data_IF_144004874845
#
_entry.id   IF_144004874845
#
_cell.length_a   1.000
_cell.length_b   1.000
_cell.length_c   1.000
_cell.angle_alpha   90.00
_cell.angle_beta   90.00
_cell.angle_gamma   90.00
#
_symmetry.space_group_name_H-M   'P 1'
#
loop_
_entity.id
_entity.type
_entity.pdbx_description
1 polymer ?
#
# COMPACT_ATOMS: atom_id res chain seq x y z
N UNK A 1 -8.79 16.00 20.81
CA UNK A 1 -9.20 14.55 20.86
C UNK A 1 -10.77 14.60 19.85
N UNK A 2 -11.80 15.72 20.23
CA UNK A 2 -13.14 15.81 19.70
C UNK A 2 -13.17 15.62 17.87
N UNK A 3 -11.59 16.64 17.50
CA UNK A 3 -11.86 16.58 15.65
C UNK A 3 -11.24 15.27 15.90
N UNK A 4 -10.09 14.30 16.24
CA UNK A 4 -9.71 13.23 15.24
C UNK A 4 -10.87 12.32 15.49
N UNK A 5 -11.91 12.21 16.98
CA UNK A 5 -13.35 11.65 17.04
C UNK A 5 -14.15 11.51 15.26
N UNK A 6 -14.28 12.85 15.10
CA UNK A 6 -14.98 13.19 14.25
C UNK A 6 -14.82 12.60 12.49
N UNK A 7 -13.06 12.62 12.29
CA UNK A 7 -12.99 12.15 11.32
C UNK A 7 -12.25 11.18 11.51
N UNK A 8 -12.85 10.22 12.11
CA UNK A 8 -12.46 8.51 12.27
C UNK A 8 -11.41 7.91 12.79
N UNK A 9 -10.21 9.07 12.99
CA UNK A 9 -8.96 8.68 13.38
C UNK A 9 -8.37 7.08 13.82
N UNK A 10 -9.30 6.85 15.04
CA UNK A 10 -9.00 5.21 15.26
C UNK A 10 -9.42 4.14 14.30
N UNK A 11 -10.04 4.29 13.76
CA UNK A 11 -11.03 3.33 12.68
C UNK A 11 -10.26 3.33 11.68
N UNK A 12 -9.58 4.54 10.78
CA UNK A 12 -8.47 4.80 9.76
C UNK A 12 -7.31 3.86 10.04
N UNK A 13 -6.82 4.27 11.98
CA UNK A 13 -5.38 3.59 11.63
C UNK A 13 -5.56 2.16 12.34
N UNK A 14 -7.32 1.83 12.66
CA UNK A 14 -7.20 0.29 12.60
C UNK A 14 -7.62 -0.16 11.16
N UNK A 15 -8.17 0.38 9.90
CA UNK A 15 -8.11 -0.15 9.04
C UNK A 15 -6.77 -0.14 8.13
N UNK A 16 -5.66 0.61 8.66
CA UNK A 16 -3.83 0.61 8.13
C UNK A 16 -3.28 -0.43 9.07
N UNK A 17 -4.20 -0.49 9.85
CA UNK A 17 -3.28 -2.04 10.72
C UNK A 17 -3.82 -3.65 10.18
N UNK A 18 -5.41 -3.59 9.66
CA UNK A 18 -5.79 -4.69 9.04
C UNK A 18 -5.23 -5.38 7.66
N UNK A 19 -4.90 -3.77 6.89
CA UNK A 19 -4.48 -4.00 5.29
C UNK A 19 -3.35 -4.19 5.55
N UNK A 20 -2.16 -3.64 6.65
CA UNK A 20 -0.81 -3.93 6.83
C UNK A 20 -0.51 -5.39 7.51
N UNK A 21 -1.91 -6.06 8.24
CA UNK A 21 -1.93 -7.67 8.68
C UNK A 21 -1.90 -8.18 7.52
N UNK A 22 -2.58 -8.39 6.91
CA UNK A 22 -3.44 -8.81 5.51
C UNK A 22 -2.11 -8.98 4.42
N UNK A 23 -1.17 -7.69 4.15
CA UNK A 23 -0.26 -7.94 2.99
C UNK A 23 1.36 -8.78 3.77
N UNK A 24 1.13 -8.40 4.91
CA UNK A 24 2.77 -9.22 5.83
C UNK A 24 3.24 -10.49 5.53
N UNK A 25 2.49 -11.47 5.33
CA UNK A 25 2.35 -13.22 5.29
C UNK A 25 3.36 -13.11 3.74
N UNK A 26 2.71 -12.16 2.93
CA UNK A 26 2.59 -12.17 1.57
C UNK A 26 4.43 -12.17 1.60
N UNK A 27 4.76 -11.06 2.17
CA UNK A 27 6.12 -10.58 1.96
C UNK A 27 7.48 -11.57 2.89
N UNK A 28 6.35 -11.97 3.92
CA UNK A 28 7.23 -12.54 4.64
C UNK A 28 7.81 -13.90 3.90
N UNK A 29 7.10 -14.79 3.22
CA UNK A 29 6.74 -15.79 2.63
C UNK A 29 7.44 -15.99 1.42
N UNK A 30 7.97 -14.64 0.82
CA UNK A 30 8.67 -14.07 0.05
C UNK A 30 10.50 -14.11 0.40
N UNK A 31 10.21 -13.80 1.41
CA UNK A 31 11.99 -13.28 1.91
C UNK A 31 11.95 -14.61 2.74
N UNK A 32 11.24 -15.53 3.16
CA UNK A 32 12.06 -16.93 3.48
C UNK A 32 12.29 -17.42 2.69
N UNK A 33 11.45 -17.55 1.37
CA UNK A 33 11.84 -18.20 0.17
C UNK A 33 12.98 -18.35 -0.29
N UNK A 34 13.84 -16.74 -0.41
CA UNK A 34 14.74 -16.51 -0.85
C UNK A 34 15.83 -17.15 0.11
N UNK A 35 15.71 -16.72 2.05
CA UNK A 35 16.58 -17.59 2.93
C UNK A 35 16.91 -18.29 2.77
N UNK A 36 15.81 -19.49 2.35
CA UNK A 36 15.92 -20.62 2.34
C UNK A 36 16.57 -21.70 1.11
N UNK A 37 16.42 -20.51 0.54
CA UNK A 37 16.92 -20.76 -1.14
C UNK A 37 18.62 -21.71 -0.28
N UNK A 38 19.44 -21.00 0.14
CA UNK A 38 20.52 -21.05 0.46
C UNK A 38 21.08 -22.42 1.19
N UNK A 39 19.79 -23.16 2.10
CA UNK A 39 20.30 -24.22 2.68
C UNK A 39 19.92 -25.36 1.90
N UNK A 40 20.81 -26.49 2.54
CA UNK A 40 20.82 -27.88 1.94
C UNK A 40 19.28 -28.48 2.14
N UNK A 41 18.94 -29.04 0.70
CA UNK A 41 17.70 -29.13 0.91
C UNK A 41 16.80 -30.29 2.10
N UNK A 42 18.01 -31.23 2.74
CA UNK A 42 17.54 -32.13 4.19
C UNK A 42 16.98 -31.12 4.99
N UNK A 43 17.43 -29.94 5.20
CA UNK A 43 17.41 -29.05 6.53
C UNK A 43 16.43 -28.30 6.35
N UNK A 44 16.00 -27.81 4.94
CA UNK A 44 15.03 -26.56 4.52
C UNK A 44 13.88 -26.80 4.97
N UNK A 45 13.47 -28.11 4.99
CA UNK A 45 11.66 -28.68 5.82
C UNK A 45 11.39 -27.85 6.96
N UNK A 46 12.57 -28.45 8.05
CA UNK A 46 12.22 -28.72 9.38
C UNK A 46 12.77 -27.22 9.60
N UNK A 47 13.72 -26.20 8.97
CA UNK A 47 13.93 -24.77 9.16
C UNK A 47 12.51 -24.34 8.67
N UNK A 48 12.15 -24.59 7.65
CA UNK A 48 10.78 -23.94 7.07
C UNK A 48 9.61 -23.78 8.24
N UNK A 49 9.26 -25.04 8.49
CA UNK A 49 8.14 -25.39 10.04
C UNK A 49 8.59 -24.20 11.08
N UNK A 50 9.81 -24.41 11.69
CA UNK A 50 9.98 -23.71 12.70
C UNK A 50 10.02 -22.18 12.75
N UNK A 51 10.20 -22.14 11.63
CA UNK A 51 10.95 -20.53 11.33
C UNK A 51 8.83 -20.00 10.96
N UNK A 52 8.39 -20.57 10.35
CA UNK A 52 6.96 -20.08 9.89
C UNK A 52 6.10 -20.14 11.37
N UNK A 53 6.34 -21.04 12.48
CA UNK A 53 5.63 -21.15 13.48
C UNK A 53 5.97 -20.00 14.13
N UNK A 54 7.54 -19.63 14.54
CA UNK A 54 8.28 -18.20 15.60
C UNK A 54 7.82 -17.02 15.11
N UNK A 55 7.44 -16.53 13.17
CA UNK A 55 7.05 -16.04 12.51
C UNK A 55 5.59 -15.56 12.66
N UNK A 56 4.71 -16.36 12.88
CA UNK A 56 3.36 -16.00 12.86
C UNK A 56 3.51 -15.37 14.55
N UNK A 57 3.71 -16.32 15.49
CA UNK A 57 4.04 -15.98 16.87
C UNK A 57 4.12 -14.40 16.88
N UNK A 58 5.85 -14.33 16.45
CA UNK A 58 6.35 -12.83 16.47
C UNK A 58 5.30 -11.63 15.43
N UNK A 59 4.99 -12.17 14.18
CA UNK A 59 3.93 -11.21 13.51
C UNK A 59 2.69 -10.65 14.38
N UNK A 60 1.90 -11.70 14.97
CA UNK A 60 0.55 -11.56 16.27
C UNK A 60 1.05 -9.97 17.01
N UNK A 61 2.26 -10.71 17.86
CA UNK A 61 2.81 -10.06 19.31
C UNK A 61 3.48 -8.30 18.30
N UNK A 62 4.31 -8.40 17.07
CA UNK A 62 4.18 -6.91 16.42
C UNK A 62 2.70 -6.15 15.90
N UNK A 63 2.12 -7.04 15.78
CA UNK A 63 0.35 -6.63 15.36
C UNK A 63 -0.38 -6.10 16.51
N UNK A 64 -0.51 -6.43 17.26
CA UNK A 64 -0.57 -6.50 18.78
C UNK A 64 -0.53 -4.82 19.37
N UNK A 65 0.64 -4.45 18.83
CA UNK A 65 1.40 -3.38 19.22
C UNK A 65 0.42 -1.99 18.58
N UNK A 66 -0.25 -2.29 17.57
CA UNK A 66 -1.31 -0.99 16.73
C UNK A 66 -2.12 -1.16 17.82
N UNK A 67 -2.86 -2.24 18.40
CA UNK A 67 -4.24 -2.14 19.01
C UNK A 67 -3.71 -2.14 20.71
N UNK A 68 -2.77 -1.52 20.75
CA UNK A 68 -2.28 -1.04 22.25
C UNK A 68 -3.01 0.11 22.77
N UNK A 69 -3.88 0.32 23.68
CA UNK A 69 -4.80 1.78 23.81
C UNK A 69 -3.40 3.17 24.24
N UNK A 70 -2.18 2.42 24.91
CA UNK A 70 -1.06 3.61 24.81
C UNK A 70 -0.57 3.67 24.15
N UNK A 71 -0.31 3.13 23.14
CA UNK A 71 0.15 3.56 21.36
C UNK A 71 -1.00 4.47 20.69
N UNK A 72 -1.90 4.00 20.45
CA UNK A 72 -3.27 4.85 20.38
C UNK A 72 -3.30 6.29 20.55
N UNK A 73 -3.33 6.52 22.04
CA UNK A 73 -3.22 7.62 22.98
C UNK A 73 -2.34 8.55 22.17
N UNK A 74 -0.82 7.65 22.24
CA UNK A 74 0.11 8.42 21.93
C UNK A 74 0.57 8.75 20.35
N UNK A 75 -0.62 8.41 19.72
CA UNK A 75 -0.56 8.59 17.76
C UNK A 75 -1.67 9.58 17.84
N UNK A 76 -3.24 9.35 18.75
CA UNK A 76 -3.71 10.49 18.54
C UNK A 76 -2.92 12.09 19.26
N UNK A 77 -2.49 12.02 20.48
CA UNK A 77 -1.49 13.21 20.69
C UNK A 77 -0.57 13.69 19.83
N UNK A 78 -0.15 12.87 19.06
CA UNK A 78 1.16 13.09 17.83
C UNK A 78 0.11 14.18 16.48
N UNK A 79 -0.65 13.12 16.39
CA UNK A 79 -1.69 13.43 15.57
C UNK A 79 -2.22 15.44 15.55
N UNK A 80 -3.26 15.18 17.34
CA UNK A 80 -3.62 16.23 17.73
C UNK A 80 -2.32 17.24 17.44
N UNK A 81 -1.58 17.54 18.09
CA UNK A 81 -0.23 18.40 17.80
C UNK A 81 0.50 18.82 16.13
N UNK A 82 -0.15 17.90 15.73
CA UNK A 82 0.36 18.14 14.23
C UNK A 82 -0.61 19.41 13.43
N UNK A 83 -2.03 18.79 13.85
CA UNK A 83 -3.07 19.84 13.53
C UNK A 83 -3.00 21.58 14.18
N UNK A 84 -2.42 21.25 15.63
CA UNK A 84 -2.82 22.68 16.49
C UNK A 84 -1.46 23.45 15.75
N UNK A 85 -0.52 22.99 15.44
CA UNK A 85 0.72 23.77 14.82
C UNK A 85 -0.03 24.31 13.57
N UNK A 86 -0.84 23.77 13.15
CA UNK A 86 -1.27 24.12 11.40
C UNK A 86 -2.73 25.03 10.92
N UNK A 87 -3.77 24.58 11.97
CA UNK A 87 -4.60 25.33 12.48
C UNK A 87 -4.57 25.60 13.31
N UNK A 88 -5.64 27.32 13.34
CA UNK A 88 -6.29 27.40 14.66
C UNK A 88 -7.59 26.99 15.03
N UNK A 89 -7.78 27.41 16.37
CA UNK A 89 -8.41 26.46 17.18
C UNK A 89 -9.77 27.09 16.50
N UNK A 90 -10.37 27.96 15.86
CA UNK A 90 -11.66 28.19 15.17
C UNK A 90 -11.75 27.35 13.98
N UNK A 91 -10.26 26.92 13.12
CA UNK A 91 -10.53 26.37 11.70
C UNK A 91 -10.72 24.91 12.26
N UNK A 92 -10.44 24.16 13.60
CA UNK A 92 -10.26 22.75 14.18
C UNK A 92 -11.93 22.60 14.03
N UNK A 93 -12.43 23.55 15.08
CA UNK A 93 -13.65 23.83 15.32
C UNK A 93 -14.60 23.55 14.02
N UNK A 94 -14.69 24.17 13.51
CA UNK A 94 -15.33 24.01 12.28
C UNK A 94 -15.38 23.06 11.24
N UNK A 95 -13.97 22.89 11.15
CA UNK A 95 -13.82 21.19 10.62
C UNK A 95 -14.82 19.83 12.04
N UNK A 96 -14.70 20.49 12.87
CA UNK A 96 -15.33 18.86 13.64
C UNK A 96 -16.49 19.74 13.28
N UNK A 97 -17.34 20.60 13.38
CA UNK A 97 -18.55 20.70 12.93
C UNK A 97 -18.67 20.11 11.65
N UNK A 98 -18.25 20.09 11.03
CA UNK A 98 -18.20 19.70 9.72
C UNK A 98 -18.68 18.21 9.95
N UNK A 99 -17.21 17.36 10.15
CA UNK A 99 -17.37 16.22 10.31
C UNK A 99 -18.16 15.45 11.16
N UNK A 100 -18.67 16.32 11.79
CA UNK A 100 -20.15 15.61 12.88
C UNK A 100 -21.10 15.59 12.42
N UNK A 101 -21.64 16.48 11.48
CA UNK A 101 -22.93 16.21 10.28
C UNK A 101 -22.94 15.31 9.29
N UNK A 102 -23.93 14.71 9.28
CA UNK A 102 -24.69 13.88 8.99
C UNK A 102 -23.95 13.81 7.31
N UNK A 103 -23.57 15.19 6.57
CA UNK A 103 -22.99 14.87 5.29
C UNK A 103 -21.72 14.53 5.71
N UNK A 104 -20.85 15.40 6.71
CA UNK A 104 -19.42 14.79 6.72
C UNK A 104 -19.39 13.73 6.94
N UNK A 105 -20.11 12.92 7.63
CA UNK A 105 -19.70 11.48 8.04
C UNK A 105 -19.76 10.63 6.58
N UNK A 106 -20.94 10.96 5.89
CA UNK A 106 -21.28 10.27 4.69
C UNK A 106 -20.23 10.69 3.79
N UNK A 107 -19.24 12.02 3.83
CA UNK A 107 -18.17 12.09 3.14
C UNK A 107 -17.07 11.06 3.15
N UNK A 108 -16.65 11.09 4.55
CA UNK A 108 -15.71 10.21 4.96
C UNK A 108 -15.95 8.60 4.81
N UNK A 109 -17.40 7.99 4.92
CA UNK A 109 -17.38 6.68 4.25
C UNK A 109 -17.28 6.51 2.84
N UNK A 110 -18.00 7.57 1.81
CA UNK A 110 -18.10 7.30 0.68
C UNK A 110 -17.26 7.41 -0.49
N UNK A 111 -15.97 8.36 0.31
CA UNK A 111 -14.69 8.52 -0.38
C UNK A 111 -14.18 7.44 -1.23
N UNK A 112 -13.79 6.46 -0.10
CA UNK A 112 -12.79 4.94 -1.13
C UNK A 112 -14.29 4.21 -2.10
N UNK A 113 -15.41 4.25 -1.51
CA UNK A 113 -16.68 3.53 -2.13
C UNK A 113 -16.39 4.62 -3.60
N UNK A 114 -16.73 5.79 -3.84
CA UNK A 114 -16.53 6.28 -4.95
C UNK A 114 -15.07 5.95 -5.70
N UNK A 115 -14.37 5.83 -5.38
CA UNK A 115 -13.04 5.40 -6.14
C UNK A 115 -13.27 4.03 -6.53
N UNK A 116 -13.92 3.54 -5.74
CA UNK A 116 -13.74 1.96 -5.99
C UNK A 116 -15.06 1.69 -7.04
N UNK A 117 -15.75 2.46 -7.21
CA UNK A 117 -17.24 2.54 -8.36
C UNK A 117 -16.17 3.09 -9.27
N UNK A 118 -15.94 4.03 -9.05
CA UNK A 118 -15.04 4.97 -10.62
C UNK A 118 -14.28 4.52 -11.25
N UNK A 119 -13.33 3.66 -11.13
CA UNK A 119 -11.79 3.10 -11.20
C UNK A 119 -12.33 2.36 -12.39
N UNK A 120 -13.22 1.52 -12.61
CA UNK A 120 -13.20 0.05 -13.53
C UNK A 120 -13.77 1.31 -14.80
N UNK A 121 -14.38 2.51 -14.55
CA UNK A 121 -14.98 3.05 -15.75
C UNK A 121 -13.68 4.43 -16.59
N UNK A 122 -12.90 4.54 -15.37
CA UNK A 122 -11.78 5.12 -16.20
C UNK A 122 -10.32 4.24 -16.55
N UNK A 123 -10.77 3.24 -16.34
CA UNK A 123 -9.76 2.06 -17.15
C UNK A 123 -10.27 1.90 -18.20
N UNK A 124 -11.48 1.47 -17.96
CA UNK A 124 -12.23 1.50 -19.53
C UNK A 124 -12.16 2.69 -20.65
N UNK A 125 -12.10 3.43 -20.13
CA UNK A 125 -11.97 5.27 -20.86
C UNK A 125 -10.20 5.16 -21.46
N UNK A 126 -9.65 4.79 -20.53
CA UNK A 126 -8.30 5.06 -20.75
C UNK A 126 -7.26 3.85 -21.40
N UNK A 127 -7.98 2.35 -20.97
CA UNK A 127 -6.94 1.84 -21.94
C UNK A 127 -6.54 1.81 -23.29
N UNK A 128 -7.44 1.87 -24.53
CA UNK A 128 -7.86 1.39 -25.90
C UNK A 128 -6.56 2.86 -25.83
N UNK A 129 -6.35 3.96 -25.39
CA UNK A 129 -5.42 4.64 -25.85
C UNK A 129 -3.67 4.22 -24.89
N UNK A 130 -3.84 3.84 -23.79
CA UNK A 130 -2.64 2.74 -23.45
C UNK A 130 -2.14 2.13 -24.48
N UNK A 131 -2.84 1.05 -25.04
CA UNK A 131 -3.00 -0.25 -25.71
C UNK A 131 -2.05 0.19 -26.91
N UNK A 132 -2.59 1.57 -27.54
CA UNK A 132 -2.36 1.75 -29.00
C UNK A 132 -0.81 2.44 -28.53
N UNK A 133 -0.57 3.31 -27.53
CA UNK A 133 0.63 3.47 -27.00
C UNK A 133 1.66 2.89 -26.83
N UNK A 134 1.57 1.44 -25.98
CA UNK A 134 2.80 0.40 -26.07
C UNK A 134 2.52 -0.14 -27.46
N UNK A 135 1.72 -0.33 -27.96
CA UNK A 135 1.87 -0.93 -29.38
C UNK A 135 2.78 -0.31 -30.43
N UNK A 136 2.43 1.16 -30.56
CA UNK A 136 3.57 1.87 -31.42
C UNK A 136 4.87 1.50 -30.84
N UNK A 137 5.28 1.75 -29.44
CA UNK A 137 6.76 1.19 -28.24
C UNK A 137 6.66 0.42 -29.01
N UNK A 138 6.18 -0.84 -28.79
CA UNK A 138 6.98 -2.10 -29.13
C UNK A 138 7.33 -2.25 -30.43
N UNK A 139 6.16 -1.96 -31.48
CA UNK A 139 7.09 -1.63 -32.94
C UNK A 139 7.88 -1.23 -33.29
N UNK A 140 8.76 0.17 -32.95
CA UNK A 140 9.52 1.17 -32.81
C UNK A 140 10.79 0.36 -31.84
N UNK A 141 10.76 -0.12 -31.22
CA UNK A 141 11.82 -1.03 -30.42
C UNK A 141 12.16 -2.02 -30.97
N UNK A 142 11.25 -3.10 -31.41
CA UNK A 142 11.50 -4.07 -32.97
C UNK A 142 12.15 -3.19 -34.37
N UNK A 143 11.87 -2.31 -34.45
CA UNK A 143 12.28 -1.72 -35.64
C UNK A 143 13.89 -1.39 -35.37
N UNK A 144 13.73 -0.76 -34.59
CA UNK A 144 15.51 0.00 -33.66
C UNK A 144 16.42 -1.91 -33.37
N UNK A 145 15.97 -2.55 -32.90
CA UNK A 145 16.54 -3.66 -32.89
C UNK A 145 17.42 -4.75 -33.72
N UNK A 146 15.60 -4.57 -34.75
CA UNK A 146 16.33 -5.58 -36.29
C UNK A 146 17.41 -4.08 -36.85
N UNK A 147 17.49 -2.81 -37.06
CA UNK A 147 18.36 -2.17 -37.80
C UNK A 147 20.14 -2.23 -37.13
N UNK A 148 19.28 -2.43 -35.45
CA UNK A 148 20.93 -2.39 -34.98
C UNK A 148 21.21 -3.91 -35.30
N UNK A 149 20.72 -4.97 -35.44
CA UNK A 149 21.55 -6.43 -35.84
C UNK A 149 21.64 -6.84 -37.49
N UNK A 150 21.61 -5.42 -38.47
CA UNK A 150 21.43 -5.49 -39.68
C UNK A 150 22.67 -4.69 -39.34
N UNK A 151 23.12 -3.62 -38.98
CA UNK A 151 24.38 -2.60 -38.74
C UNK A 151 25.44 -3.94 -38.44
N UNK A 152 24.76 -4.79 -37.45
CA UNK A 152 26.04 -5.77 -37.19
C UNK A 152 26.66 -6.87 -37.56
N UNK A 153 25.33 -7.24 -38.80
CA UNK A 153 25.74 -8.38 -39.62
C UNK A 153 26.90 -7.59 -40.99
N UNK A 154 26.88 -5.98 -41.35
CA UNK A 154 27.32 -5.10 -42.37
C UNK A 154 28.31 -4.82 -42.37
N UNK A 155 29.37 -5.97 -40.60
CA UNK A 155 30.82 -5.03 -40.11
C UNK A 155 31.75 -6.18 -41.03
N UNK A 156 32.77 -5.94 -41.75
CA UNK A 156 33.44 -7.47 -42.11
C UNK A 156 34.12 -8.01 -41.09
N UNK A 157 33.97 -9.15 -40.79
CA UNK A 157 34.96 -9.57 -39.97
C UNK A 157 36.32 -9.52 -40.51
N UNK A 158 37.22 -9.46 -39.29
CA UNK A 158 38.62 -8.91 -38.79
C UNK A 158 39.43 -10.60 -39.16
#
# INVERSE_FOLDING_TARGET
AEMLEAINFRQMMSQMSAAMTQSMPQMFEQTTARMFEKLPPTEQKAAKEKFAASAQAGMQKAMAVYRDPEIMKGMEDIMGRAYAKRFTLAEIKTITVFYKSDAGKKMLSTGPQLMQETMPEIMALTSPRINALMEEVTKKAMEDAKAASEAQKTLPAK
#
